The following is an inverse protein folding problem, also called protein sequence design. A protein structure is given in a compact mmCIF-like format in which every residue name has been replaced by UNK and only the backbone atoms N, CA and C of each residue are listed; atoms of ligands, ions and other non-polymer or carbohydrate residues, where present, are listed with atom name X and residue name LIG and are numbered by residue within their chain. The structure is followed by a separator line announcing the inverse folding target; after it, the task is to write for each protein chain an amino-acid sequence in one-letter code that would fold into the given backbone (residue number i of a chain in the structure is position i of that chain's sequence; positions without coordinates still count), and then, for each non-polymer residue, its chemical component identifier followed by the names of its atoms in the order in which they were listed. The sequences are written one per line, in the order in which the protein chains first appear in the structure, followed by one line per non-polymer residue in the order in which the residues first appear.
data_IF_809538918176
#
_entry.id   IF_809538918176
#
_cell.length_a   1.000
_cell.length_b   1.000
_cell.length_c   1.000
_cell.angle_alpha   90.00
_cell.angle_beta   90.00
_cell.angle_gamma   90.00
#
_symmetry.space_group_name_H-M   'P 1'
#
loop_
_entity.id
_entity.type
_entity.pdbx_description
1 polymer ?
#
# COMPACT_ATOMS: atom_id res chain seq x y z
N UNK A 1 72.62 29.58 -4.33
CA UNK A 1 72.37 29.53 -3.25
C UNK A 1 70.97 30.29 -2.54
N UNK A 2 70.81 31.48 -2.49
CA UNK A 2 69.64 32.29 -1.57
C UNK A 2 68.23 31.99 -2.48
N UNK A 3 68.09 32.08 -4.00
CA UNK A 3 67.20 31.62 -4.82
C UNK A 3 66.72 30.20 -4.84
N UNK A 4 67.73 29.19 -4.67
CA UNK A 4 67.56 27.72 -4.65
C UNK A 4 66.83 27.57 -2.67
N UNK A 5 67.43 28.30 -1.64
CA UNK A 5 66.86 28.10 -0.39
C UNK A 5 65.35 28.76 -0.57
N UNK A 6 65.51 29.65 -0.93
CA UNK A 6 63.71 30.28 -1.61
C UNK A 6 62.86 29.21 -1.84
N UNK A 7 63.41 29.09 -3.17
CA UNK A 7 62.76 28.03 -3.91
C UNK A 7 62.39 26.52 -3.66
N UNK A 8 63.26 26.03 -2.90
CA UNK A 8 63.12 24.71 -1.70
C UNK A 8 62.20 24.75 -0.59
N UNK A 9 61.68 26.11 -0.14
CA UNK A 9 61.24 26.69 1.09
C UNK A 9 59.81 26.72 0.47
N UNK A 10 59.76 27.41 -0.52
CA UNK A 10 58.28 27.42 -0.95
C UNK A 10 58.16 26.03 -1.52
N UNK A 11 58.53 25.05 -2.35
CA UNK A 11 58.22 23.51 -2.88
C UNK A 11 57.55 22.87 -1.33
N UNK A 12 58.46 22.93 -0.19
CA UNK A 12 58.07 22.37 1.19
C UNK A 12 56.86 23.48 1.63
N UNK A 13 56.55 24.27 1.36
CA UNK A 13 55.42 25.01 1.78
C UNK A 13 54.33 24.53 1.27
N UNK A 14 54.37 24.23 -0.59
CA UNK A 14 53.23 23.49 -1.02
C UNK A 14 53.35 22.01 -0.81
N UNK A 15 54.35 21.12 -0.39
CA UNK A 15 53.52 20.42 -0.12
C UNK A 15 52.97 19.87 1.07
N UNK A 16 53.35 21.04 2.50
CA UNK A 16 52.76 21.27 3.27
C UNK A 16 50.99 21.69 3.22
N UNK A 17 51.02 22.74 2.27
CA UNK A 17 49.28 23.17 1.97
C UNK A 17 48.70 21.55 1.33
N UNK A 18 49.33 20.85 0.38
CA UNK A 18 48.51 19.85 -0.31
C UNK A 18 48.75 18.75 1.05
N UNK A 19 49.84 18.61 1.79
CA UNK A 19 48.92 17.64 3.14
C UNK A 19 48.26 18.19 4.27
N UNK A 20 47.61 19.00 3.98
CA UNK A 20 47.12 19.43 5.01
C UNK A 20 45.48 19.80 4.15
N UNK A 21 45.81 20.04 2.79
CA UNK A 21 44.46 19.54 2.15
C UNK A 21 44.01 18.27 1.69
N UNK A 22 44.92 17.65 1.53
CA UNK A 22 44.29 15.72 1.89
C UNK A 22 44.11 15.74 3.13
N UNK A 23 44.66 15.71 4.48
CA UNK A 23 44.14 15.97 5.41
C UNK A 23 42.91 16.55 6.31
N UNK A 24 42.29 17.72 5.76
CA UNK A 24 41.48 18.06 5.77
C UNK A 24 40.44 18.06 5.01
N UNK A 25 40.53 16.74 4.16
CA UNK A 25 39.66 16.14 3.12
C UNK A 25 38.85 17.63 2.04
N UNK A 26 39.74 18.57 2.10
CA UNK A 26 39.11 19.99 1.22
C UNK A 26 38.74 19.60 -0.43
N UNK A 27 39.47 18.73 -1.22
CA UNK A 27 38.86 17.62 -1.85
C UNK A 27 37.52 16.89 -1.89
N UNK A 28 37.14 16.96 -0.80
CA UNK A 28 35.59 16.22 -1.43
C UNK A 28 34.20 17.57 -1.30
N UNK A 29 33.95 17.45 -2.34
CA UNK A 29 33.40 18.57 -2.98
C UNK A 29 31.99 17.91 -2.53
N UNK A 30 30.55 18.50 -1.87
CA UNK A 30 29.30 18.63 -2.07
C UNK A 30 28.36 19.05 -2.74
N UNK A 31 27.11 19.00 -2.27
CA UNK A 31 25.98 19.74 -3.07
C UNK A 31 25.23 21.13 -2.86
N UNK A 32 26.23 21.62 -1.70
CA UNK A 32 26.09 22.88 -1.20
C UNK A 32 26.47 23.93 -2.66
N UNK A 33 26.41 25.46 -2.11
CA UNK A 33 27.02 26.46 -2.85
C UNK A 33 28.49 25.75 -3.29
N UNK A 34 28.68 26.28 -4.48
CA UNK A 34 30.21 26.27 -5.31
C UNK A 34 31.00 26.83 -4.37
N UNK A 35 30.58 27.87 -3.90
CA UNK A 35 31.07 28.91 -3.12
C UNK A 35 31.67 28.50 -2.21
N UNK A 36 31.22 27.70 -1.72
CA UNK A 36 31.39 27.14 -0.07
C UNK A 36 32.44 26.16 -0.40
N UNK A 37 32.70 25.52 -1.31
CA UNK A 37 33.79 24.42 -2.00
C UNK A 37 35.12 24.92 -1.60
N UNK A 38 36.05 24.48 -0.55
CA UNK A 38 37.53 25.02 -0.62
C UNK A 38 37.74 24.65 -1.75
N UNK A 39 37.82 23.52 -2.55
CA UNK A 39 37.90 22.87 -3.65
C UNK A 39 38.24 23.99 -5.11
N UNK A 40 37.13 24.76 -4.95
CA UNK A 40 36.67 25.93 -5.71
C UNK A 40 38.21 27.18 -5.28
N UNK A 41 37.88 27.40 -4.27
CA UNK A 41 39.31 28.54 -4.19
C UNK A 41 40.80 27.69 -4.35
N UNK A 42 40.89 26.65 -4.05
CA UNK A 42 42.18 26.03 -4.23
C UNK A 42 42.51 26.01 -5.37
N UNK A 43 41.86 25.78 -6.35
CA UNK A 43 41.59 25.97 -7.86
C UNK A 43 41.99 27.15 -8.46
N UNK A 44 41.49 27.95 -7.84
CA UNK A 44 42.12 29.59 -8.50
C UNK A 44 43.22 30.19 -7.80
N UNK A 45 43.31 29.80 -5.95
CA UNK A 45 44.19 30.43 -5.20
C UNK A 45 45.63 29.89 -5.27
N UNK A 46 45.39 28.45 -5.87
CA UNK A 46 46.87 27.78 -5.90
C UNK A 46 47.55 28.27 -6.87
N UNK A 47 47.09 28.38 -8.25
CA UNK A 47 47.92 29.21 -9.78
C UNK A 47 47.95 30.68 -9.18
N UNK A 48 47.57 31.31 -8.41
CA UNK A 48 47.38 32.89 -8.46
C UNK A 48 48.62 33.11 -7.45
N UNK A 49 48.67 32.35 -6.40
CA UNK A 49 49.91 32.34 -5.42
C UNK A 49 51.25 31.50 -5.88
N UNK A 50 50.87 31.03 -6.76
CA UNK A 50 52.24 30.12 -7.51
C UNK A 50 52.60 31.62 -8.84
N UNK A 51 51.41 31.96 -9.64
CA UNK A 51 52.05 32.89 -10.07
C UNK A 51 52.73 34.61 -9.24
N UNK A 52 52.23 34.56 -8.44
CA UNK A 52 53.00 35.81 -7.08
C UNK A 52 54.39 35.48 -7.07
N UNK A 53 54.41 34.56 -6.47
CA UNK A 53 55.94 33.61 -5.87
C UNK A 53 56.47 33.96 -7.20
N UNK A 54 56.75 32.97 -8.51
CA UNK A 54 57.64 32.78 -9.56
C UNK A 54 57.81 34.47 -10.02
N UNK A 55 56.19 35.35 -10.16
CA UNK A 55 56.82 36.61 -10.65
C UNK A 55 57.29 37.64 -9.72
N UNK A 56 57.31 37.36 -8.19
CA UNK A 56 58.67 38.25 -7.77
C UNK A 56 59.94 37.36 -7.47
N UNK A 57 60.12 35.77 -8.10
CA UNK A 57 61.84 35.74 -8.05
C UNK A 57 62.00 36.37 -9.51
N UNK A 58 61.46 36.70 -10.27
CA UNK A 58 61.76 37.13 -11.51
C UNK A 58 62.10 38.38 -11.52
N UNK A 59 60.85 39.41 -11.20
CA UNK A 59 60.84 40.64 -11.04
C UNK A 59 62.15 41.10 -10.25
N UNK A 60 61.95 40.66 -9.32
CA UNK A 60 63.12 41.71 -7.90
C UNK A 60 64.77 41.98 -8.82
N UNK A 61 65.19 41.08 -9.51
CA UNK A 61 66.43 41.19 -10.38
C UNK A 61 66.17 42.22 -11.25
N UNK A 62 65.41 42.37 -11.91
CA UNK A 62 64.69 43.47 -13.26
C UNK A 62 64.09 44.53 -13.06
N UNK A 63 63.85 45.03 -11.54
CA UNK A 63 63.02 45.93 -11.06
C UNK A 63 63.41 47.20 -11.24
N UNK A 64 64.90 47.58 -12.19
CA UNK A 64 65.54 48.89 -12.15
C UNK A 64 65.05 48.82 -13.68
N UNK A 65 64.56 48.11 -14.58
CA UNK A 65 64.19 47.63 -16.03
C UNK A 65 62.65 47.72 -15.94
N UNK A 66 61.94 48.72 -15.35
CA UNK A 66 60.38 48.85 -15.92
C UNK A 66 60.74 49.91 -16.14
N UNK A 67 59.34 50.18 -17.11
CA UNK A 67 59.04 51.35 -18.03
C UNK A 67 57.62 51.04 -18.80
N UNK A 68 57.31 52.42 -18.72
CA UNK A 68 55.35 52.25 -18.97
C UNK A 68 55.50 52.94 -20.61
N UNK A 69 56.60 52.45 -21.60
CA UNK A 69 56.68 52.46 -22.68
C UNK A 69 56.06 50.84 -23.48
N UNK A 70 56.21 51.49 -24.45
CA UNK A 70 55.54 50.36 -25.62
C UNK A 70 56.35 49.03 -25.17
N UNK A 71 57.92 49.30 -25.26
CA UNK A 71 58.68 48.00 -25.56
C UNK A 71 59.12 47.94 -24.11
N UNK A 72 58.81 48.55 -22.93
CA UNK A 72 58.91 47.84 -21.43
C UNK A 72 57.72 46.80 -21.49
N UNK A 73 56.55 47.07 -21.98
CA UNK A 73 55.20 46.33 -21.77
C UNK A 73 56.22 45.09 -22.60
N UNK A 74 56.34 44.94 -24.05
CA UNK A 74 56.92 44.04 -24.41
C UNK A 74 57.79 42.84 -23.63
N UNK A 75 58.94 43.73 -22.95
CA UNK A 75 59.75 42.93 -22.42
C UNK A 75 59.20 42.54 -20.78
N UNK A 76 58.07 43.17 -19.91
CA UNK A 76 57.64 42.12 -19.20
C UNK A 76 56.45 41.06 -19.64
N UNK A 77 55.96 41.39 -20.40
CA UNK A 77 55.10 40.13 -21.22
C UNK A 77 55.98 38.74 -21.44
N UNK A 78 57.30 39.18 -22.00
CA UNK A 78 58.46 38.35 -22.58
C UNK A 78 58.80 37.62 -20.87
N UNK A 79 59.24 38.42 -19.90
CA UNK A 79 59.84 38.14 -18.83
C UNK A 79 58.69 37.12 -18.39
N UNK A 80 57.27 37.26 -17.39
CA UNK A 80 56.50 36.76 -17.43
C UNK A 80 55.82 35.65 -17.81
N UNK A 81 55.96 35.31 -18.72
CA UNK A 81 55.52 34.04 -19.44
C UNK A 81 55.18 33.16 -18.72
N UNK A 82 56.27 32.66 -17.91
CA UNK A 82 55.71 31.13 -16.90
C UNK A 82 55.00 31.87 -16.30
N UNK A 83 54.94 33.01 -15.02
CA UNK A 83 54.27 33.29 -13.81
C UNK A 83 52.39 33.35 -14.81
N UNK A 84 52.35 34.06 -15.90
CA UNK A 84 51.23 34.05 -16.43
C UNK A 84 50.55 32.57 -17.13
N UNK A 85 51.66 31.96 -17.48
CA UNK A 85 51.37 30.83 -18.08
C UNK A 85 50.68 29.51 -16.63
N UNK A 86 51.04 29.87 -15.64
CA UNK A 86 50.78 29.02 -14.56
C UNK A 86 49.64 29.94 -13.93
N UNK A 87 49.19 31.40 -14.14
CA UNK A 87 47.98 31.63 -13.75
C UNK A 87 47.01 31.13 -14.75
N UNK A 88 47.07 31.18 -16.03
CA UNK A 88 46.16 31.08 -16.93
C UNK A 88 45.69 29.27 -16.55
N UNK A 89 46.43 28.76 -16.09
CA UNK A 89 45.89 27.51 -15.65
C UNK A 89 44.75 27.16 -14.35
N UNK A 90 44.40 28.72 -13.91
CA UNK A 90 43.74 28.39 -12.70
C UNK A 90 41.75 28.28 -13.63
N UNK A 91 41.89 28.81 -14.92
CA UNK A 91 40.49 28.81 -15.74
C UNK A 91 40.40 27.33 -16.10
N UNK A 92 41.31 26.65 -16.29
CA UNK A 92 40.69 24.78 -16.39
C UNK A 92 40.28 24.49 -15.54
N UNK A 93 41.46 24.83 -14.16
CA UNK A 93 41.27 24.30 -12.09
C UNK A 93 40.04 24.56 -12.36
N UNK A 94 39.04 25.14 -12.46
CA UNK A 94 37.71 25.93 -12.00
C UNK A 94 36.86 25.66 -12.69
N UNK A 95 37.09 25.57 -13.81
CA UNK A 95 36.18 24.92 -14.84
C UNK A 95 36.21 23.30 -14.39
N UNK A 96 37.09 22.26 -14.40
CA UNK A 96 36.96 21.36 -13.98
C UNK A 96 36.02 21.20 -12.67
N UNK A 97 36.93 21.56 -10.99
CA UNK A 97 35.53 21.78 -10.21
C UNK A 97 34.46 22.02 -10.31
N UNK A 98 34.37 23.28 -11.24
CA UNK A 98 32.61 23.56 -11.62
C UNK A 98 31.91 22.09 -12.25
N UNK A 99 32.34 21.62 -13.38
CA UNK A 99 31.86 20.36 -13.78
C UNK A 99 31.58 19.22 -13.00
N UNK A 100 32.66 18.82 -12.07
CA UNK A 100 32.62 17.92 -10.85
C UNK A 100 31.68 17.85 -10.22
N UNK A 101 31.17 19.93 -9.01
CA UNK A 101 30.23 19.87 -8.56
C UNK A 101 28.55 19.88 -9.29
N UNK A 102 28.54 19.98 -10.36
CA UNK A 102 27.49 20.28 -10.87
C UNK A 102 26.74 18.35 -11.37
N UNK A 103 27.81 17.51 -11.26
CA UNK A 103 27.64 16.22 -11.33
C UNK A 103 27.44 15.91 -10.35
N UNK A 104 27.49 16.19 -8.99
CA UNK A 104 27.15 16.02 -7.68
C UNK A 104 26.20 16.38 -7.32
N UNK A 105 25.75 18.04 -7.55
CA UNK A 105 24.51 18.35 -7.34
C UNK A 105 23.22 17.89 -8.35
N UNK A 106 23.50 17.21 -9.34
CA UNK A 106 22.33 16.52 -10.65
C UNK A 106 22.48 15.18 -9.85
N UNK A 107 23.33 14.41 -9.35
CA UNK A 107 23.14 12.75 -8.67
C UNK A 107 22.24 13.28 -7.58
N UNK A 108 22.50 14.00 -6.68
CA UNK A 108 21.58 14.92 -5.44
C UNK A 108 20.05 14.99 -6.25
N UNK A 109 19.91 15.44 -6.61
CA UNK A 109 18.39 15.49 -7.44
C UNK A 109 18.38 14.79 -8.03
N UNK A 110 18.69 14.18 -8.72
CA UNK A 110 18.16 12.87 -9.14
C UNK A 110 17.73 12.10 -8.03
N UNK A 111 18.66 11.43 -6.93
CA UNK A 111 18.03 10.69 -6.12
C UNK A 111 16.77 11.18 -5.31
N UNK A 112 17.30 12.73 -4.80
CA UNK A 112 15.56 13.38 -4.38
C UNK A 112 14.60 13.25 -4.62
N UNK A 113 14.66 13.62 -6.21
CA UNK A 113 13.33 13.22 -7.19
C UNK A 113 12.72 12.35 -7.41
N UNK A 114 13.78 10.88 -7.05
CA UNK A 114 13.26 9.34 -7.33
C UNK A 114 12.76 9.18 -5.82
N UNK A 115 13.02 9.53 -4.79
CA UNK A 115 12.50 9.45 -3.48
C UNK A 115 11.14 10.28 -3.38
N UNK A 116 10.52 11.04 -4.51
CA UNK A 116 9.74 12.17 -4.38
C UNK A 116 8.61 11.36 -5.32
N UNK A 117 9.11 11.01 -5.90
CA UNK A 117 8.56 9.85 -7.23
C UNK A 117 8.35 8.25 -6.39
N UNK A 118 8.62 8.34 -5.87
CA UNK A 118 8.42 6.82 -5.22
C UNK A 118 7.39 7.28 -4.02
N UNK A 119 7.58 8.36 -3.69
CA UNK A 119 6.48 8.63 -2.11
C UNK A 119 5.21 9.30 -3.11
N UNK A 120 5.12 9.79 -3.88
CA UNK A 120 4.27 10.34 -5.19
C UNK A 120 3.13 9.48 -5.57
N UNK A 121 4.21 8.05 -6.20
CA UNK A 121 3.36 7.12 -6.69
C UNK A 121 2.70 6.31 -5.77
N UNK A 122 3.29 6.07 -4.70
CA UNK A 122 2.33 5.56 -3.42
C UNK A 122 1.22 5.92 -2.83
N UNK A 123 1.08 7.24 -2.85
CA UNK A 123 -0.12 7.97 -2.35
C UNK A 123 -1.33 8.34 -3.45
N UNK A 124 -0.38 8.55 -4.81
CA UNK A 124 -1.35 8.03 -5.79
C UNK A 124 -2.30 6.97 -6.14
N UNK A 125 -1.56 5.72 -5.76
CA UNK A 125 -1.81 4.32 -6.37
C UNK A 125 -3.11 4.08 -4.85
N UNK A 126 -2.71 4.74 -3.42
CA UNK A 126 -3.39 4.04 -2.36
C UNK A 126 -4.69 5.16 -2.70
N UNK A 127 -4.78 6.00 -3.62
CA UNK A 127 -6.02 7.19 -3.26
C UNK A 127 -7.24 6.37 -4.23
N UNK A 128 -6.51 6.07 -5.42
CA UNK A 128 -7.24 5.56 -6.71
C UNK A 128 -7.49 4.20 -6.18
N UNK A 129 -6.53 3.25 -5.72
CA UNK A 129 -7.36 1.78 -5.34
C UNK A 129 -8.48 2.26 -3.85
N UNK A 130 -8.07 3.42 -3.15
CA UNK A 130 -9.21 3.24 -2.37
C UNK A 130 -10.62 3.79 -2.37
N UNK A 131 -10.13 5.08 -3.69
CA UNK A 131 -11.51 5.71 -4.01
C UNK A 131 -11.74 4.68 -4.82
N UNK A 132 -11.65 3.48 -5.37
CA UNK A 132 -12.29 2.59 -6.25
C UNK A 132 -13.12 1.85 -5.54
N UNK A 133 -12.51 1.31 -4.51
CA UNK A 133 -12.90 -0.09 -3.55
C UNK A 133 -14.13 1.08 -2.73
N UNK A 134 -14.20 2.31 -2.40
CA UNK A 134 -15.41 3.05 -2.20
C UNK A 134 -16.57 3.00 -2.98
N UNK A 135 -16.07 3.21 -4.43
CA UNK A 135 -17.20 3.52 -4.87
C UNK A 135 -17.47 2.08 -5.79
N UNK A 136 -17.43 0.91 -5.09
CA UNK A 136 -18.31 -0.37 -5.37
C UNK A 136 -19.48 -0.30 -4.74
N UNK A 137 -20.66 -1.45 -5.31
CA UNK A 137 -21.78 -0.91 -5.26
C UNK A 137 -22.16 -1.21 -3.44
N UNK A 138 -23.34 -0.26 -3.15
CA UNK A 138 -23.89 -0.20 -1.44
C UNK A 138 -25.50 -1.02 -1.71
N UNK A 139 -25.45 -1.98 -0.56
CA UNK A 139 -26.81 -2.42 -0.65
C UNK A 139 -27.30 -2.62 0.36
N UNK A 140 -28.80 -1.54 0.47
CA UNK A 140 -29.47 -1.74 1.64
C UNK A 140 -30.38 -2.57 1.93
N UNK A 141 -30.34 -3.29 3.03
CA UNK A 141 -31.71 -4.48 3.42
C UNK A 141 -32.24 -4.13 4.54
N UNK A 142 -33.54 -4.41 4.22
CA UNK A 142 -34.72 -3.97 5.40
C UNK A 142 -35.64 -5.22 6.21
N UNK A 143 -36.09 -4.97 7.22
CA UNK A 143 -36.81 -6.24 8.00
C UNK A 143 -37.64 -5.39 8.77
N UNK A 144 -38.96 -5.78 8.55
CA UNK A 144 -39.65 -5.54 9.70
C UNK A 144 -39.15 -6.14 11.49
N UNK A 145 -39.09 -5.51 12.07
CA UNK A 145 -38.54 -5.46 14.15
C UNK A 145 -39.39 -5.20 14.68
N UNK A 146 -39.52 -5.51 15.95
CA UNK A 146 -40.27 -5.39 16.78
C UNK A 146 -39.95 -4.47 17.96
N UNK A 147 -40.38 -3.30 17.51
CA UNK A 147 -39.47 -2.27 18.84
C UNK A 147 -39.72 -2.65 20.22
N UNK A 148 -39.34 -2.48 21.05
CA UNK A 148 -39.44 -2.25 22.63
C UNK A 148 -40.91 -1.52 22.87
N UNK A 149 -41.62 -0.78 22.61
CA UNK A 149 -43.33 -0.09 22.54
C UNK A 149 -43.75 -1.31 21.92
N UNK A 150 -43.66 -2.51 21.33
CA UNK A 150 -44.80 -3.62 20.95
C UNK A 150 -45.03 -2.94 19.10
N UNK A 151 -44.59 -1.92 18.74
CA UNK A 151 -44.87 -1.51 17.11
C UNK A 151 -44.15 -2.08 16.44
N UNK A 152 -44.51 -2.60 15.41
CA UNK A 152 -43.60 -3.01 14.21
C UNK A 152 -43.06 -1.67 13.95
N UNK A 153 -41.29 -1.44 13.27
CA UNK A 153 -41.13 -0.77 12.72
C UNK A 153 -40.22 -1.44 11.61
N UNK A 154 -39.86 -0.28 10.53
CA UNK A 154 -38.36 -1.26 9.40
C UNK A 154 -37.30 -0.54 10.26
N UNK A 155 -36.29 -1.22 9.85
CA UNK A 155 -34.78 -1.29 10.39
C UNK A 155 -34.03 -2.02 9.06
N UNK A 156 -32.84 -0.97 8.83
CA UNK A 156 -32.01 -1.08 8.22
C UNK A 156 -30.82 -1.75 7.81
N UNK A 157 -30.05 -2.32 7.16
CA UNK A 157 -28.62 -3.15 7.34
C UNK A 157 -27.62 -2.34 5.88
N UNK A 158 -26.72 -2.25 5.88
CA UNK A 158 -26.00 -1.67 4.71
C UNK A 158 -24.82 -2.35 4.66
N UNK A 159 -24.58 -2.97 3.62
CA UNK A 159 -23.43 -4.07 3.22
C UNK A 159 -22.30 -3.05 2.31
N UNK A 160 -21.19 -2.30 2.91
CA UNK A 160 -20.32 -1.76 2.32
C UNK A 160 -19.25 -2.04 2.78
N UNK A 161 -18.42 -1.70 1.95
CA UNK A 161 -16.97 -1.83 2.19
C UNK A 161 -16.43 -0.83 3.52
N UNK A 162 -16.30 -1.26 4.98
CA UNK A 162 -15.97 -0.51 6.09
C UNK A 162 -14.54 0.05 5.92
N UNK A 163 -13.47 -0.27 5.95
CA UNK A 163 -12.13 -0.27 5.99
C UNK A 163 -11.24 -0.82 4.47
N UNK A 164 -11.54 0.24 3.57
CA UNK A 164 -11.23 0.81 2.29
C UNK A 164 -9.08 0.43 2.29
N UNK A 165 -8.92 0.97 3.32
CA UNK A 165 -7.66 1.79 3.28
C UNK A 165 -6.83 -0.31 4.00
N UNK A 166 -7.49 -0.89 5.06
CA UNK A 166 -7.19 -2.01 5.45
C UNK A 166 -7.18 -2.83 4.72
N UNK A 167 -8.22 -3.02 3.83
CA UNK A 167 -8.27 -3.81 1.83
C UNK A 167 -7.30 -3.41 2.02
N UNK A 168 -6.44 -2.26 0.96
CA UNK A 168 -6.01 -1.65 0.05
C UNK A 168 -4.40 -2.49 0.62
N UNK A 169 -4.02 -2.53 1.77
CA UNK A 169 -2.70 -3.29 2.61
C UNK A 169 -2.94 -4.38 2.80
N UNK A 170 -4.04 -4.70 2.73
CA UNK A 170 -3.86 -6.66 2.84
C UNK A 170 -3.65 -6.80 0.69
N UNK A 171 -4.28 -6.19 -0.01
CA UNK A 171 -4.19 -6.15 -1.67
C UNK A 171 -2.63 -6.10 -2.37
N UNK A 172 -2.00 -5.06 -1.20
CA UNK A 172 -0.68 -4.47 -1.72
C UNK A 172 0.61 -4.31 -0.80
N UNK A 173 0.41 -5.67 -0.13
CA UNK A 173 1.22 -5.59 1.09
C UNK A 173 3.05 -4.83 0.91
N UNK A 174 3.43 -4.97 -0.20
CA UNK A 174 4.78 -4.29 -0.47
C UNK A 174 4.75 -2.67 -0.23
N UNK A 175 3.67 -2.04 -0.72
CA UNK A 175 3.72 -0.40 -1.16
C UNK A 175 4.11 -0.07 0.00
N UNK A 176 5.05 1.05 -0.03
CA UNK A 176 5.20 1.93 1.02
C UNK A 176 5.03 3.47 0.53
N UNK A 177 6.02 3.99 1.41
CA UNK A 177 6.11 5.86 1.01
C UNK A 177 8.00 5.44 0.51
N UNK A 178 8.25 4.58 0.90
CA UNK A 178 10.20 3.96 1.21
C UNK A 178 10.15 3.25 -0.09
N UNK A 179 9.40 2.29 -0.61
CA UNK A 179 9.59 1.49 -1.48
C UNK A 179 8.97 1.30 -3.34
N UNK A 180 7.89 2.75 -2.62
CA UNK A 180 6.55 3.44 -3.91
C UNK A 180 5.42 2.25 -3.93
N UNK A 181 4.95 2.55 -5.27
CA UNK A 181 3.94 1.81 -5.39
C UNK A 181 4.42 0.41 -6.00
N UNK A 182 4.03 -0.69 -5.53
CA UNK A 182 4.18 -2.16 -6.69
C UNK A 182 2.39 -1.98 -7.19
N UNK A 183 1.76 -2.47 -8.52
CA UNK A 183 1.23 -2.51 -9.59
C UNK A 183 0.04 -3.75 -9.54
N UNK A 184 1.62 -4.64 -9.08
CA UNK A 184 0.66 -5.84 -9.28
C UNK A 184 0.70 -6.48 -7.79
N UNK A 185 -1.00 -7.15 -7.39
CA UNK A 185 -1.52 -7.41 -5.93
C UNK A 185 -0.63 -8.49 -5.83
N UNK A 186 -1.02 -9.00 -4.33
CA UNK A 186 -0.58 -10.17 -3.89
C UNK A 186 -1.84 -10.87 -3.86
N UNK A 187 -1.81 -12.10 -4.29
CA UNK A 187 -2.75 -13.45 -4.61
C UNK A 187 -3.82 -14.09 -3.12
N UNK A 188 -2.79 -13.80 -1.91
CA UNK A 188 -2.99 -14.32 -1.08
C UNK A 188 -4.35 -14.12 -0.47
N UNK A 189 -4.53 -12.85 -0.52
CA UNK A 189 -5.93 -12.20 -0.07
C UNK A 189 -7.11 -12.27 -1.08
N UNK A 190 -7.12 -12.50 -2.20
CA UNK A 190 -7.87 -12.90 -3.03
C UNK A 190 -7.91 -14.07 -3.17
N UNK A 191 -7.49 -15.26 -2.42
CA UNK A 191 -7.55 -16.30 -2.62
C UNK A 191 -8.34 -16.78 -1.08
N UNK A 192 -8.33 -16.13 -0.26
CA UNK A 192 -8.85 -16.04 1.07
C UNK A 192 -10.53 -15.75 0.54
N UNK A 193 -10.57 -15.09 -0.30
CA UNK A 193 -12.21 -14.16 -0.59
C UNK A 193 -12.88 -15.36 -1.69
N UNK A 194 -12.04 -15.95 -2.66
CA UNK A 194 -12.34 -17.30 -3.39
C UNK A 194 -12.46 -18.63 -2.59
N UNK A 195 -11.81 -18.87 -1.56
CA UNK A 195 -11.61 -20.44 -0.67
C UNK A 195 -13.07 -20.16 -0.16
N UNK A 196 -13.95 -18.64 0.59
CA UNK A 196 -14.94 -18.56 1.41
C UNK A 196 -16.12 -19.04 0.55
N UNK A 197 -16.22 -18.30 -1.02
CA UNK A 197 -16.84 -18.84 -1.68
C UNK A 197 -17.28 -19.86 -2.73
N UNK A 198 -16.32 -20.41 -2.36
CA UNK A 198 -16.02 -21.93 -2.83
C UNK A 198 -17.19 -22.99 -1.43
N UNK A 199 -16.15 -22.93 -0.47
CA UNK A 199 -17.42 -23.19 1.11
C UNK A 199 -18.71 -22.56 0.82
N UNK A 200 -19.27 -21.31 0.22
CA UNK A 200 -20.51 -21.18 0.14
C UNK A 200 -21.77 -22.01 -0.65
N UNK A 201 -20.20 -22.11 -1.63
CA UNK A 201 -21.22 -23.06 -2.75
C UNK A 201 -21.59 -24.31 -2.60
N UNK A 202 -20.98 -24.55 -1.59
CA UNK A 202 -20.97 -26.31 -1.22
C UNK A 202 -22.20 -26.39 -0.20
N UNK A 203 -22.42 -25.05 0.54
CA UNK A 203 -23.11 -25.08 1.92
C UNK A 203 -24.55 -25.09 0.99
N UNK A 204 -24.71 -24.28 0.04
CA UNK A 204 -25.60 -24.02 -0.88
C UNK A 204 -26.25 -24.95 -1.44
N UNK A 205 -25.29 -25.82 -2.11
CA UNK A 205 -25.79 -27.20 -3.21
C UNK A 205 -26.24 -28.00 -1.88
N UNK A 206 -25.68 -28.07 -0.85
CA UNK A 206 -26.03 -29.39 0.16
C UNK A 206 -27.75 -28.48 1.06
N UNK A 207 -27.49 -27.32 1.05
CA UNK A 207 -29.10 -27.07 1.54
C UNK A 207 -29.99 -27.45 0.59
N UNK A 208 -29.59 -27.04 -1.07
CA UNK A 208 -30.67 -27.36 -1.95
C UNK A 208 -31.05 -28.84 -1.68
N UNK A 209 -30.14 -29.66 -1.42
CA UNK A 209 -30.34 -31.54 -1.82
C UNK A 209 -30.87 -31.56 -0.65
N UNK A 210 -31.00 -30.75 0.63
CA UNK A 210 -31.54 -31.00 2.00
C UNK A 210 -32.94 -31.04 1.87
N UNK A 211 -33.46 -29.46 1.10
CA UNK A 211 -34.82 -29.35 0.62
C UNK A 211 -35.46 -30.00 -0.14
N UNK A 212 -34.54 -30.56 -1.04
CA UNK A 212 -34.99 -31.60 -2.42
C UNK A 212 -36.17 -32.75 -1.64
N UNK A 213 -35.08 -33.34 -0.73
CA UNK A 213 -34.90 -34.81 0.35
C UNK A 213 -36.16 -34.59 0.85
N UNK A 214 -36.06 -33.14 1.70
CA UNK A 214 -37.59 -32.87 2.67
C UNK A 214 -38.92 -32.80 1.51
N UNK A 215 -38.58 -32.22 0.60
CA UNK A 215 -39.96 -31.74 -0.40
C UNK A 215 -40.14 -33.26 -1.01
N UNK A 216 -39.48 -34.20 -1.72
CA UNK A 216 -39.81 -35.34 -1.67
C UNK A 216 -40.12 -36.88 -0.43
N UNK A 217 -40.36 -36.04 0.74
CA UNK A 217 -40.89 -37.21 1.84
C UNK A 217 -39.61 -37.71 2.35
N UNK A 218 -38.44 -37.91 1.79
CA UNK A 218 -37.35 -39.01 1.87
C UNK A 218 -36.52 -38.54 3.62
N UNK A 219 -36.66 -37.75 3.75
CA UNK A 219 -35.86 -36.98 5.27
C UNK A 219 -37.26 -35.69 5.83
N UNK A 220 -37.63 -36.53 7.07
CA UNK A 220 -38.17 -35.71 8.29
C UNK A 220 -37.42 -34.95 9.03
N UNK A 221 -36.22 -34.81 9.40
CA UNK A 221 -35.58 -34.10 10.28
C UNK A 221 -35.20 -32.80 9.34
N UNK A 222 -35.69 -31.86 10.13
CA UNK A 222 -36.15 -30.42 9.57
C UNK A 222 -34.83 -29.88 9.95
N UNK A 223 -34.28 -30.28 11.23
CA UNK A 223 -33.32 -29.55 12.09
C UNK A 223 -31.98 -28.87 11.45
N UNK A 224 -31.43 -30.05 10.09
CA UNK A 224 -30.80 -30.24 9.18
C UNK A 224 -30.34 -28.84 8.37
N UNK A 225 -31.58 -28.09 8.24
CA UNK A 225 -32.12 -26.93 7.89
C UNK A 225 -31.42 -25.92 8.29
N UNK A 226 -31.80 -25.78 9.74
CA UNK A 226 -31.43 -24.96 10.65
C UNK A 226 -29.53 -24.73 11.05
N UNK A 227 -29.14 -26.14 10.75
CA UNK A 227 -27.57 -26.15 10.92
C UNK A 227 -26.88 -25.88 9.41
N UNK A 228 -27.48 -25.96 7.99
CA UNK A 228 -27.29 -25.44 7.03
C UNK A 228 -27.33 -23.79 7.05
N UNK A 229 -28.34 -23.36 7.48
CA UNK A 229 -28.34 -21.94 7.66
C UNK A 229 -27.32 -21.12 8.27
N UNK A 230 -27.17 -21.67 9.72
CA UNK A 230 -26.03 -21.46 10.70
C UNK A 230 -24.50 -21.18 10.53
N UNK A 231 -24.19 -22.46 9.20
CA UNK A 231 -23.00 -22.46 8.54
C UNK A 231 -22.90 -21.33 7.49
N UNK A 232 -23.92 -21.57 6.68
CA UNK A 232 -24.06 -20.06 5.79
C UNK A 232 -23.50 -18.89 6.23
N UNK A 233 -24.68 -18.44 7.28
CA UNK A 233 -23.82 -17.26 7.66
C UNK A 233 -22.82 -17.08 8.65
N UNK A 234 -22.35 -18.32 9.78
CA UNK A 234 -21.00 -18.15 9.91
C UNK A 234 -20.03 -18.06 8.68
N UNK A 235 -20.01 -18.44 7.68
CA UNK A 235 -19.36 -18.32 6.48
C UNK A 235 -19.57 -17.20 5.55
N UNK A 236 -20.68 -16.14 5.51
CA UNK A 236 -21.07 -15.00 5.64
C UNK A 236 -20.50 -13.53 6.28
N UNK A 237 -20.25 -14.42 7.72
CA UNK A 237 -19.67 -13.26 8.28
C UNK A 237 -17.55 -13.18 8.28
N UNK A 238 -17.61 -14.64 7.86
CA UNK A 238 -16.04 -14.86 7.23
C UNK A 238 -15.91 -13.74 6.28
N UNK A 239 -16.56 -13.94 5.75
CA UNK A 239 -16.17 -13.13 4.25
C UNK A 239 -16.57 -11.65 4.18
N UNK A 240 -17.50 -11.75 4.91
CA UNK A 240 -17.32 -10.20 5.47
C UNK A 240 -15.77 -9.42 6.07
N UNK A 241 -15.41 -10.09 7.09
CA UNK A 241 -14.15 -9.92 7.58
C UNK A 241 -13.41 -10.06 6.24
N UNK A 242 -12.81 -11.05 5.23
CA UNK A 242 -11.58 -10.55 4.16
C UNK A 242 -12.53 -9.43 3.80
N UNK A 243 -13.50 -8.98 3.08
CA UNK A 243 -13.55 -7.45 2.48
C UNK A 243 -13.14 -6.18 3.40
N UNK A 244 -13.50 -6.59 4.36
CA UNK A 244 -13.11 -5.52 5.63
C UNK A 244 -14.92 -4.62 5.57
N UNK A 245 -15.48 -5.54 5.49
CA UNK A 245 -16.41 -4.96 5.79
C UNK A 245 -17.54 -5.70 7.60
N UNK A 246 -17.58 -4.57 7.93
CA UNK A 246 -18.46 -4.92 9.12
C UNK A 246 -19.42 -5.53 9.19
N UNK A 247 -20.03 -6.75 9.54
CA UNK A 247 -21.02 -7.31 9.68
C UNK A 247 -22.25 -6.95 9.83
N UNK A 248 -23.16 -6.66 9.24
CA UNK A 248 -23.97 -5.33 9.80
C UNK A 248 -25.23 -6.47 10.30
N UNK A 249 -25.58 -6.23 11.64
CA UNK A 249 -26.78 -6.26 12.30
C UNK A 249 -28.08 -5.36 12.26
N UNK A 250 -29.13 -5.86 12.35
CA UNK A 250 -30.29 -5.56 12.78
C UNK A 250 -30.56 -5.02 14.43
N UNK A 251 -31.21 -4.32 14.88
CA UNK A 251 -31.54 -4.29 16.29
C UNK A 251 -31.69 -5.32 17.29
N UNK A 252 -32.56 -6.19 16.64
CA UNK A 252 -33.11 -7.64 16.81
C UNK A 252 -32.72 -8.60 16.28
N UNK A 253 -32.22 -9.53 16.96
CA UNK A 253 -31.92 -11.00 16.01
C UNK A 253 -33.45 -11.84 16.40
N UNK A 254 -33.56 -12.99 15.33
CA UNK A 254 -34.25 -13.79 14.85
C UNK A 254 -34.02 -15.22 15.65
N UNK A 255 -35.18 -15.79 16.09
CA UNK A 255 -35.03 -16.92 16.78
C UNK A 255 -36.07 -17.99 15.93
N UNK A 256 -35.66 -19.22 15.49
CA UNK A 256 -36.04 -20.48 14.72
C UNK A 256 -36.35 -21.23 15.91
N UNK A 257 -37.56 -21.67 16.20
CA UNK A 257 -37.30 -22.59 16.88
C UNK A 257 -37.54 -23.91 15.80
N UNK A 258 -37.81 -25.32 16.29
CA UNK A 258 -38.10 -26.49 15.68
C UNK A 258 -37.93 -27.71 16.44
N UNK A 259 -38.91 -28.00 17.06
CA UNK A 259 -38.98 -29.68 17.98
C UNK A 259 -38.11 -29.21 19.12
N UNK A 260 -37.14 -29.26 19.30
CA UNK A 260 -35.64 -29.63 20.67
C UNK A 260 -34.17 -28.25 19.88
N UNK A 261 -34.78 -28.08 18.85
CA UNK A 261 -33.75 -27.28 18.32
C UNK A 261 -33.99 -26.23 17.67
N UNK A 262 -32.87 -25.15 18.10
CA UNK A 262 -32.92 -23.52 18.01
C UNK A 262 -32.33 -23.05 17.40
N UNK A 263 -32.81 -21.93 16.17
CA UNK A 263 -31.23 -21.21 15.88
C UNK A 263 -31.92 -19.76 16.34
N UNK A 264 -31.30 -18.90 16.39
CA UNK A 264 -30.74 -17.50 16.87
C UNK A 264 -29.92 -17.15 15.84
N UNK A 265 -30.34 -15.94 14.90
CA UNK A 265 -29.83 -15.28 13.54
C UNK A 265 -29.92 -13.99 13.20
N UNK A 266 -29.08 -12.93 12.43
CA UNK A 266 -29.25 -12.04 12.35
C UNK A 266 -29.71 -11.71 10.62
N UNK A 267 -30.50 -13.03 10.38
CA UNK A 267 -31.01 -12.58 8.89
C UNK A 267 -32.59 -13.05 9.05
N UNK A 268 -33.22 -12.52 8.97
CA UNK A 268 -34.77 -12.63 9.01
C UNK A 268 -35.13 -13.80 8.04
N UNK A 269 -34.95 -14.22 6.93
CA UNK A 269 -35.14 -14.79 5.58
C UNK A 269 -34.63 -15.50 5.00
N UNK A 270 -34.68 -16.68 3.94
CA UNK A 270 -33.83 -16.91 2.85
C UNK A 270 -33.79 -16.02 1.81
N UNK A 271 -35.29 -15.32 1.75
CA UNK A 271 -34.90 -14.26 0.44
C UNK A 271 -34.01 -13.12 1.26
N UNK A 272 -33.43 -13.12 2.43
CA UNK A 272 -32.91 -11.47 3.01
C UNK A 272 -31.24 -12.54 2.75
N UNK A 273 -30.75 -13.29 3.32
CA UNK A 273 -29.82 -14.01 3.13
C UNK A 273 -29.47 -14.47 1.87
N UNK A 274 -30.43 -14.53 0.53
CA UNK A 274 -30.24 -14.19 -0.61
C UNK A 274 -29.45 -13.05 -1.50
N UNK A 275 -30.12 -11.89 -0.75
CA UNK A 275 -29.74 -10.73 -0.96
C UNK A 275 -28.26 -10.34 -0.37
N UNK A 276 -28.08 -10.87 0.84
CA UNK A 276 -26.71 -10.72 1.38
C UNK A 276 -25.79 -11.37 0.36
N UNK A 277 -26.08 -12.68 -0.06
CA UNK A 277 -25.22 -13.04 -0.57
C UNK A 277 -25.08 -12.64 -2.08
N UNK A 278 -25.98 -12.25 -2.68
CA UNK A 278 -25.81 -11.47 -3.95
C UNK A 278 -25.21 -9.96 -3.86
N UNK A 279 -25.07 -9.06 -2.69
CA UNK A 279 -24.45 -7.96 -2.52
C UNK A 279 -22.50 -8.34 -2.28
N UNK A 280 -22.53 -9.08 -1.45
CA UNK A 280 -21.28 -9.87 -1.16
C UNK A 280 -20.41 -10.08 -2.51
N UNK A 281 -21.10 -11.26 -3.51
CA UNK A 281 -21.04 -11.38 -4.94
C UNK A 281 -19.99 -10.23 -5.62
N UNK A 282 -21.09 -9.38 -5.52
CA UNK A 282 -20.75 -7.94 -6.39
C UNK A 282 -19.32 -7.38 -5.72
N UNK A 283 -19.43 -6.69 -4.88
CA UNK A 283 -18.30 -6.72 -3.81
C UNK A 283 -17.08 -7.68 -3.99
N UNK A 284 -17.05 -8.30 -3.84
CA UNK A 284 -16.16 -9.53 -3.98
C UNK A 284 -15.40 -9.59 -5.46
N UNK A 285 -16.71 -9.54 -6.47
CA UNK A 285 -16.03 -9.48 -8.02
C UNK A 285 -15.33 -7.92 -8.28
N UNK A 286 -15.77 -7.17 -7.82
CA UNK A 286 -15.14 -5.93 -7.74
C UNK A 286 -13.57 -5.80 -7.54
N UNK A 287 -13.66 -6.51 -5.87
CA UNK A 287 -12.29 -6.45 -5.42
C UNK A 287 -11.02 -7.37 -6.11
N UNK A 288 -11.77 -8.79 -6.92
CA UNK A 288 -10.85 -9.82 -7.09
C UNK A 288 -10.21 -8.89 -9.07
N UNK A 289 -11.25 -8.06 -9.54
CA UNK A 289 -11.26 -7.34 -10.75
C UNK A 289 -10.07 -6.56 -10.51
N UNK A 290 -10.37 -5.33 -9.17
CA UNK A 290 -9.27 -4.28 -9.16
C UNK A 290 -7.65 -5.25 -9.35
N UNK A 291 -7.85 -6.26 -8.74
CA UNK A 291 -6.87 -6.54 -8.20
C UNK A 291 -6.36 -6.93 -9.35
N UNK A 292 -6.69 -7.09 -10.59
CA UNK A 292 -6.27 -7.56 -11.84
C UNK A 292 -5.90 -9.29 -11.61
N UNK A 293 -6.79 -9.86 -10.45
CA UNK A 293 -6.38 -11.12 -10.13
C UNK A 293 -7.49 -12.17 -10.59
N UNK A 294 -8.86 -11.87 -12.05
CA UNK A 294 -9.91 -12.54 -11.91
C UNK A 294 -9.41 -13.91 -13.02
N UNK A 295 -9.00 -14.59 -12.24
CA UNK A 295 -8.63 -16.14 -13.34
C UNK A 295 -9.63 -16.79 -13.60
N UNK A 296 -9.58 -17.84 -14.51
CA UNK A 296 -10.27 -18.84 -14.62
C UNK A 296 -11.09 -19.60 -13.27
N UNK A 297 -10.69 -20.00 -12.35
CA UNK A 297 -10.60 -20.28 -11.09
C UNK A 297 -12.06 -19.26 -10.49
N UNK A 298 -11.59 -18.10 -10.88
CA UNK A 298 -12.55 -16.96 -9.93
C UNK A 298 -13.68 -16.98 -10.81
N UNK A 299 -13.75 -17.15 -11.94
CA UNK A 299 -15.21 -17.13 -13.23
C UNK A 299 -15.48 -18.47 -12.83
N UNK A 300 -15.01 -19.77 -12.91
CA UNK A 300 -15.70 -20.82 -12.61
C UNK A 300 -16.56 -20.50 -11.23
N UNK A 301 -15.57 -20.25 -10.07
CA UNK A 301 -16.91 -20.10 -9.32
C UNK A 301 -17.72 -19.29 -8.89
N UNK A 302 -17.98 -17.85 -9.50
CA UNK A 302 -18.90 -17.12 -9.74
C UNK A 302 -19.59 -17.69 -10.15
N UNK A 303 -19.59 -18.09 -11.78
CA UNK A 303 -20.34 -18.59 -12.52
C UNK A 303 -21.48 -20.15 -11.80
N UNK A 304 -20.91 -20.55 -11.00
CA UNK A 304 -21.36 -22.19 -10.53
C UNK A 304 -22.40 -20.90 -9.39
N UNK A 305 -21.74 -20.40 -8.31
CA UNK A 305 -22.84 -19.00 -7.45
C UNK A 305 -23.33 -18.26 -8.05
N UNK A 306 -23.74 -17.82 -9.77
CA UNK A 306 -25.01 -17.35 -10.28
C UNK A 306 -25.68 -18.25 -10.50
N UNK A 307 -25.25 -19.73 -11.03
CA UNK A 307 -26.26 -20.41 -11.09
C UNK A 307 -27.05 -21.13 -10.18
N UNK A 308 -26.54 -21.06 -9.05
CA UNK A 308 -27.45 -21.24 -7.59
C UNK A 308 -28.04 -20.56 -7.36
N UNK A 309 -27.97 -19.05 -7.69
CA UNK A 309 -28.58 -18.21 -7.45
C UNK A 309 -29.74 -17.91 -7.92
N UNK A 310 -29.43 -18.75 -9.41
CA UNK A 310 -30.82 -18.55 -10.48
C UNK A 310 -31.98 -19.58 -9.61
N UNK A 311 -31.27 -20.40 -9.50
CA UNK A 311 -32.77 -21.57 -8.52
C UNK A 311 -32.98 -21.33 -6.99
N UNK A 312 -32.35 -20.09 -6.56
CA UNK A 312 -32.64 -19.64 -5.24
C UNK A 312 -33.16 -18.07 -5.39
N UNK A 313 -33.80 -17.76 -6.64
CA UNK A 313 -34.18 -16.13 -6.64
C UNK A 313 -35.54 -15.85 -6.32
N UNK A 314 -36.13 -17.15 -5.69
CA UNK A 314 -37.69 -17.10 -4.92
C UNK A 314 -37.73 -18.18 -4.10
N UNK A 315 -36.97 -18.19 -2.96
CA UNK A 315 -36.61 -19.38 -2.54
C UNK A 315 -37.97 -19.38 -1.58
N UNK A 316 -38.60 -20.82 -1.22
CA UNK A 316 -39.76 -20.79 -0.03
C UNK A 316 -39.15 -20.46 1.03
N UNK A 317 -40.01 -20.44 1.53
CA UNK A 317 -39.69 -19.88 3.23
C UNK A 317 -39.84 -21.14 4.07
N UNK A 318 -39.00 -21.11 5.19
CA UNK A 318 -38.83 -22.70 6.39
C UNK A 318 -40.96 -22.86 6.77
N UNK A 319 -41.41 -21.66 7.07
CA UNK A 319 -42.58 -21.91 7.30
C UNK A 319 -43.74 -21.87 6.45
N UNK A 320 -43.35 -21.76 5.12
CA UNK A 320 -44.15 -22.84 3.86
C UNK A 320 -43.48 -24.33 3.65
N UNK A 321 -42.19 -24.57 4.35
CA UNK A 321 -41.64 -26.10 3.89
C UNK A 321 -42.55 -26.95 4.94
N UNK A 322 -42.55 -26.28 6.64
CA UNK A 322 -42.98 -26.54 7.59
C UNK A 322 -44.18 -26.01 8.30
N UNK A 323 -45.01 -26.50 8.95
CA UNK A 323 -45.84 -25.59 9.70
C UNK A 323 -45.31 -25.71 11.08
N UNK A 324 -44.52 -26.94 11.52
CA UNK A 324 -43.71 -27.13 12.61
C UNK A 324 -42.56 -25.89 13.16
N UNK A 325 -42.45 -25.41 12.11
CA UNK A 325 -41.31 -23.65 12.37
C UNK A 325 -42.03 -22.41 13.55
N UNK A 326 -40.99 -22.08 13.77
CA UNK A 326 -41.99 -20.77 15.26
C UNK A 326 -40.71 -19.61 14.98
N UNK A 327 -41.22 -18.68 14.07
CA UNK A 327 -40.28 -17.37 14.17
C UNK A 327 -40.73 -16.27 14.92
N UNK A 328 -39.81 -16.15 15.86
CA UNK A 328 -40.05 -14.98 16.77
C UNK A 328 -39.00 -14.04 16.65
N UNK A 329 -38.91 -12.73 17.47
CA UNK A 329 -37.31 -11.73 17.62
C UNK A 329 -37.08 -11.74 19.40
N UNK A 330 -35.78 -11.38 19.24
CA UNK A 330 -35.00 -11.77 20.38
C UNK A 330 -34.27 -10.50 20.75
N UNK A 331 -33.74 -10.28 21.76
CA UNK A 331 -32.80 -9.20 21.73
C UNK A 331 -31.18 -9.76 22.04
N UNK A 332 -31.10 -10.88 22.06
CA UNK A 332 -29.94 -11.61 22.51
C UNK A 332 -28.87 -11.33 21.45
N UNK A 333 -27.70 -10.76 22.55
CA UNK A 333 -26.39 -10.17 21.45
C UNK A 333 -25.46 -11.09 20.92
N UNK A 334 -25.36 -12.50 21.59
CA UNK A 334 -24.82 -13.76 21.26
C UNK A 334 -25.25 -14.21 19.67
N UNK A 335 -25.62 -13.80 18.51
CA UNK A 335 -25.99 -14.44 17.33
C UNK A 335 -25.46 -13.86 16.57
N UNK A 336 -24.95 -15.12 15.77
CA UNK A 336 -25.50 -16.41 15.74
C UNK A 336 -24.96 -17.13 16.35
N UNK A 337 -26.25 -18.32 17.17
CA UNK A 337 -25.95 -19.30 17.73
C UNK A 337 -27.33 -20.47 17.55
N UNK A 338 -26.68 -22.02 17.26
CA UNK A 338 -27.43 -22.66 17.18
C UNK A 338 -27.16 -23.85 18.34
N UNK A 339 -28.25 -24.59 18.27
CA UNK A 339 -29.28 -25.36 19.56
C UNK A 339 -29.76 -26.46 18.69
N UNK A 340 -28.97 -27.69 18.46
CA UNK A 340 -29.49 -29.03 17.69
C UNK A 340 -29.96 -29.69 18.80
N UNK A 341 -31.32 -30.03 19.59
CA UNK A 341 -31.61 -31.54 20.03
C UNK A 341 -31.41 -30.95 21.49
N UNK A 342 -31.36 -30.04 22.11
CA UNK A 342 -31.16 -29.47 23.48
C UNK A 342 -29.54 -29.42 23.63
N UNK A 343 -28.16 -29.66 22.58
CA UNK A 343 -27.30 -28.96 22.25
C UNK A 343 -26.48 -27.73 21.82
N UNK A 344 -25.71 -26.86 22.39
CA UNK A 344 -25.13 -25.73 21.28
C UNK A 344 -23.83 -26.26 21.04
N UNK A 345 -23.95 -25.74 19.78
CA UNK A 345 -23.27 -25.80 18.76
C UNK A 345 -22.43 -24.30 18.17
N UNK A 346 -20.87 -24.78 18.64
CA UNK A 346 -20.12 -23.37 17.61
C UNK A 346 -19.64 -23.53 16.50
N UNK A 347 -19.20 -22.97 15.73
CA UNK A 347 -18.41 -23.36 14.34
C UNK A 347 -16.89 -22.75 14.71
N UNK A 348 -16.42 -23.94 14.65
CA UNK A 348 -14.54 -23.87 14.72
C UNK A 348 -13.58 -23.69 13.29
N UNK A 349 -15.32 -23.31 12.04
CA UNK A 349 -14.24 -22.73 10.76
C UNK A 349 -14.31 -23.66 9.97
N UNK A 350 -13.68 -25.03 10.04
CA UNK A 350 -14.07 -26.13 9.42
C UNK A 350 -14.95 -27.35 9.79
N UNK A 351 -15.05 -27.44 11.12
CA UNK A 351 -16.27 -28.22 12.30
C UNK A 351 -17.08 -27.56 13.12
N UNK A 352 -18.41 -28.18 12.72
CA UNK A 352 -19.11 -28.24 13.64
C UNK A 352 -19.24 -28.87 15.01
N UNK A 353 -18.86 -28.44 16.05
CA UNK A 353 -19.12 -29.03 17.34
C UNK A 353 -19.88 -28.90 18.01
N UNK A 354 -20.13 -30.09 18.69
CA UNK A 354 -21.39 -29.60 20.09
C UNK A 354 -20.45 -28.90 21.40
N UNK A 355 -20.44 -27.76 21.71
CA UNK A 355 -19.77 -26.57 22.96
C UNK A 355 -20.17 -27.93 24.23
N UNK A 356 -18.95 -27.87 24.57
CA UNK A 356 -18.88 -29.24 25.90
C UNK A 356 -20.26 -28.29 27.25
#
# INVERSE_FOLDING_TARGET
MEKEIISLIYLSSLFFLGFIFIKKRYYRINHKSLLEQPAFWFSIGLPLATCLFLGALIWIDKWHSFSLTSHGYSRFLEISKLPLLVLASAVPFASIVNNLHRTIQTEKQITESEKKNKTDGYYAHVKFQTDYLKSLPETQLKAKIIQSNGKMAEDSKTFKITYPLSLYKKLYPNCSPLSGAEYEADKTHTALILKSWVKINSILNELQKNRNAIAHGKSEDLSVLLKSWYQLEMEIIKTCNHLEIIYPTYQKSFSIVYNNSKLTTSISSFDEMYKILAALEDISIGIVDAANQFTMVGTHVFTKTKKLFSVWGRPTELDEMNAGFRKTQTDDPDAPLLILNGKRYMDFGDILAAAQ
#
